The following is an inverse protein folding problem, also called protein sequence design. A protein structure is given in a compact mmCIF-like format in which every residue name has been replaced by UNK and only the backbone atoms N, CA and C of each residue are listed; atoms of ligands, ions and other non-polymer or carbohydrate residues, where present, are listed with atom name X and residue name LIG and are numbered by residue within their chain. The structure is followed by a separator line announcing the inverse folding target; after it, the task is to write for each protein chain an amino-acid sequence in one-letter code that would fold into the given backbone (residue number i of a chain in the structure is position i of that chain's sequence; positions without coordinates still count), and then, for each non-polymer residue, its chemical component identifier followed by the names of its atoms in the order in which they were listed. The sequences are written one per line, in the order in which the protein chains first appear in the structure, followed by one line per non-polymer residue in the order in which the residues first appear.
data_IF_003700608867
#
_entry.id   IF_003700608867
#
_cell.length_a   1.000
_cell.length_b   1.000
_cell.length_c   1.000
_cell.angle_alpha   90.00
_cell.angle_beta   90.00
_cell.angle_gamma   90.00
#
_symmetry.space_group_name_H-M   'P 1'
#
loop_
_entity.id
_entity.type
_entity.pdbx_description
1 polymer ?
#
# COMPACT_ATOMS: atom_id res chain seq x y z
N UNK A 1 16.46 -6.80 115.92
CA UNK A 1 17.11 -8.11 117.00
C UNK A 1 17.39 -9.27 116.91
N UNK A 2 16.63 -9.98 116.40
CA UNK A 2 17.19 -11.22 115.80
C UNK A 2 18.28 -11.56 115.37
N UNK A 3 19.01 -10.38 114.74
CA UNK A 3 20.09 -10.76 113.74
C UNK A 3 21.53 -10.87 114.57
N UNK A 4 21.36 -10.38 116.07
CA UNK A 4 22.38 -9.95 117.08
C UNK A 4 22.76 -11.18 117.64
N UNK A 5 21.33 -12.09 118.20
CA UNK A 5 21.34 -13.58 118.71
C UNK A 5 22.18 -14.17 118.03
N UNK A 6 22.10 -14.52 116.30
CA UNK A 6 22.61 -15.08 115.92
C UNK A 6 23.81 -15.48 115.82
N UNK A 7 24.18 -14.10 115.47
CA UNK A 7 25.99 -13.96 115.46
C UNK A 7 26.38 -14.34 116.88
N UNK A 8 25.80 -14.05 117.67
CA UNK A 8 26.31 -14.24 119.43
C UNK A 8 26.39 -15.65 119.32
N UNK A 9 25.36 -16.51 118.78
CA UNK A 9 25.67 -18.08 119.11
C UNK A 9 26.24 -18.61 118.26
N UNK A 10 26.42 -17.94 117.13
CA UNK A 10 27.88 -18.71 115.76
C UNK A 10 28.98 -18.28 116.44
N UNK A 11 29.31 -17.82 117.34
CA UNK A 11 30.26 -17.16 117.71
C UNK A 11 30.78 -18.08 119.14
N UNK A 12 29.71 -18.28 120.06
CA UNK A 12 29.49 -19.08 121.28
C UNK A 12 29.97 -20.54 120.87
N UNK A 13 29.16 -21.23 119.58
CA UNK A 13 29.55 -22.35 118.89
C UNK A 13 31.13 -22.31 118.19
N UNK A 14 31.44 -21.36 117.68
CA UNK A 14 33.02 -21.40 116.87
C UNK A 14 34.07 -21.91 118.37
N UNK A 15 33.57 -20.99 119.39
CA UNK A 15 34.51 -21.23 120.69
C UNK A 15 34.80 -22.35 121.15
N UNK A 16 32.85 -23.00 121.44
CA UNK A 16 33.25 -23.72 121.59
C UNK A 16 33.40 -25.34 121.31
N UNK A 17 33.49 -25.46 119.58
CA UNK A 17 34.16 -26.07 118.98
C UNK A 17 35.54 -26.12 119.01
N UNK A 18 36.23 -24.83 119.01
CA UNK A 18 37.49 -25.04 118.95
C UNK A 18 38.11 -25.11 120.39
N UNK A 19 37.90 -25.38 121.54
CA UNK A 19 37.36 -26.16 122.67
C UNK A 19 37.83 -27.65 122.65
N UNK A 20 36.75 -28.06 122.18
CA UNK A 20 36.71 -29.37 121.81
C UNK A 20 37.65 -30.29 120.99
N UNK A 21 38.00 -29.57 119.83
CA UNK A 21 39.16 -29.56 118.86
C UNK A 21 40.43 -29.31 119.70
N UNK A 22 40.39 -28.76 120.41
CA UNK A 22 41.64 -28.36 121.37
C UNK A 22 41.77 -30.35 122.53
N UNK A 23 41.00 -30.42 122.96
CA UNK A 23 40.88 -31.50 123.57
C UNK A 23 41.05 -32.76 122.74
N UNK A 24 40.48 -32.81 121.59
CA UNK A 24 40.95 -34.17 120.79
C UNK A 24 42.41 -33.81 120.25
N UNK A 25 42.96 -32.70 119.67
CA UNK A 25 44.49 -32.76 119.45
C UNK A 25 45.33 -33.10 120.57
N UNK A 26 44.90 -32.23 121.93
CA UNK A 26 45.90 -33.19 123.24
C UNK A 26 44.94 -34.86 123.44
N UNK A 27 44.35 -35.70 122.54
CA UNK A 27 44.37 -36.95 122.97
C UNK A 27 43.38 -37.13 124.12
N UNK A 28 42.24 -36.28 124.50
CA UNK A 28 41.40 -36.86 125.47
C UNK A 28 40.24 -36.94 125.38
N UNK A 29 39.76 -37.84 126.02
CA UNK A 29 37.85 -38.43 125.47
C UNK A 29 37.35 -37.55 125.70
N UNK A 30 36.51 -37.23 124.51
CA UNK A 30 35.46 -36.19 124.05
C UNK A 30 34.24 -36.84 124.92
N UNK A 31 33.68 -35.77 125.57
CA UNK A 31 32.59 -36.20 126.01
C UNK A 31 31.55 -36.24 124.99
N UNK A 32 30.02 -36.59 125.66
CA UNK A 32 28.84 -36.73 125.12
C UNK A 32 28.41 -35.04 124.80
N UNK A 33 28.41 -34.18 125.10
CA UNK A 33 28.64 -32.86 124.81
C UNK A 33 29.43 -32.55 124.23
N UNK A 34 30.62 -32.62 123.72
CA UNK A 34 31.87 -32.41 122.73
C UNK A 34 31.37 -32.84 121.57
N UNK A 35 30.89 -34.14 121.70
CA UNK A 35 30.45 -34.97 119.96
C UNK A 35 29.44 -33.89 119.92
N UNK A 36 28.30 -33.58 120.38
CA UNK A 36 27.21 -32.79 120.36
C UNK A 36 27.31 -31.46 119.81
N UNK A 37 28.22 -30.98 120.43
CA UNK A 37 28.77 -29.82 119.60
C UNK A 37 29.31 -29.66 118.42
N UNK A 38 29.91 -31.15 118.22
CA UNK A 38 30.32 -30.70 116.52
C UNK A 38 29.85 -31.17 115.92
N UNK A 39 28.38 -32.39 116.54
CA UNK A 39 27.31 -32.52 115.18
C UNK A 39 26.49 -31.26 115.05
N UNK A 40 26.29 -30.07 116.18
CA UNK A 40 25.82 -29.05 116.11
C UNK A 40 26.73 -27.68 115.04
N UNK A 41 27.97 -28.17 115.03
CA UNK A 41 28.59 -27.13 114.29
C UNK A 41 28.47 -27.83 112.52
N UNK A 42 28.68 -28.90 112.20
CA UNK A 42 28.69 -29.25 110.86
C UNK A 42 27.40 -29.28 110.16
N UNK A 43 25.78 -29.30 111.50
CA UNK A 43 24.76 -29.28 110.72
C UNK A 43 24.07 -27.42 110.67
N UNK A 44 25.09 -26.31 111.53
CA UNK A 44 24.86 -25.19 111.44
C UNK A 44 25.81 -24.51 110.04
N UNK A 45 26.99 -25.23 109.92
CA UNK A 45 27.68 -25.09 108.77
C UNK A 45 27.04 -25.33 107.56
N UNK A 46 26.18 -26.93 107.34
CA UNK A 46 25.32 -27.01 106.43
C UNK A 46 24.06 -26.36 106.22
N UNK A 47 23.51 -25.89 106.90
CA UNK A 47 22.82 -24.84 107.02
C UNK A 47 22.78 -23.52 106.25
N UNK A 48 24.17 -22.81 106.66
CA UNK A 48 24.40 -21.37 106.42
C UNK A 48 24.81 -22.19 104.36
N UNK A 49 25.54 -23.27 104.27
CA UNK A 49 25.90 -23.52 102.41
C UNK A 49 24.35 -23.86 102.48
N UNK A 50 23.54 -24.29 102.76
CA UNK A 50 21.83 -24.51 102.13
C UNK A 50 21.62 -23.25 101.99
N UNK A 51 21.95 -22.32 102.92
CA UNK A 51 21.28 -20.62 102.82
C UNK A 51 21.35 -20.04 101.76
N UNK A 52 23.02 -20.11 101.40
CA UNK A 52 23.37 -19.70 100.06
C UNK A 52 23.46 -20.35 98.84
N UNK A 53 22.98 -21.11 98.46
CA UNK A 53 22.43 -21.72 97.07
C UNK A 53 21.02 -21.57 97.43
N UNK A 54 19.87 -21.22 98.40
CA UNK A 54 18.82 -20.70 98.26
C UNK A 54 18.84 -19.38 97.94
N UNK A 55 20.16 -18.57 98.00
CA UNK A 55 20.11 -17.50 98.08
C UNK A 55 20.63 -17.08 96.66
N UNK A 56 21.47 -17.87 95.56
CA UNK A 56 22.12 -17.94 94.44
C UNK A 56 21.10 -18.50 93.72
N UNK A 57 20.13 -19.13 94.18
CA UNK A 57 18.68 -20.11 92.93
C UNK A 57 17.92 -18.91 92.70
N UNK A 58 17.65 -18.14 94.22
CA UNK A 58 17.00 -16.88 94.23
C UNK A 58 17.14 -15.98 93.22
N UNK A 59 18.37 -15.74 93.05
CA UNK A 59 18.53 -15.00 92.32
C UNK A 59 18.98 -15.38 90.86
N UNK A 60 18.74 -16.87 90.46
CA UNK A 60 18.88 -17.24 89.00
C UNK A 60 17.39 -17.58 88.49
N UNK A 61 16.32 -17.32 89.43
CA UNK A 61 14.70 -17.39 89.16
C UNK A 61 14.09 -15.83 89.05
N UNK A 62 14.81 -14.78 89.75
CA UNK A 62 14.41 -13.94 88.88
C UNK A 62 15.31 -12.78 87.93
N UNK A 63 16.22 -13.35 87.64
CA UNK A 63 16.99 -13.35 86.20
C UNK A 63 16.31 -14.81 84.98
N UNK A 64 15.77 -15.20 85.24
CA UNK A 64 14.93 -16.09 84.50
C UNK A 64 13.78 -15.29 84.09
N UNK A 65 12.91 -15.07 85.36
CA UNK A 65 11.61 -14.23 85.62
C UNK A 65 11.79 -12.91 84.41
N UNK A 66 12.73 -12.26 84.80
CA UNK A 66 13.00 -11.00 83.78
C UNK A 66 13.17 -11.70 82.36
N UNK A 67 13.82 -12.39 82.06
CA UNK A 67 14.08 -13.05 80.52
C UNK A 67 12.68 -13.80 79.99
N UNK A 68 11.60 -14.39 80.64
CA UNK A 68 10.17 -14.28 80.29
C UNK A 68 9.63 -13.12 79.88
N UNK A 69 9.81 -12.20 80.69
CA UNK A 69 8.90 -10.63 80.66
C UNK A 69 8.85 -10.33 79.69
N UNK A 70 10.64 -10.55 79.32
CA UNK A 70 11.32 -10.17 77.68
C UNK A 70 10.76 -10.57 76.58
N UNK A 71 10.79 -11.93 77.33
CA UNK A 71 10.48 -13.04 75.84
C UNK A 71 9.27 -12.48 75.11
N UNK A 72 8.19 -12.48 76.31
CA UNK A 72 7.26 -12.08 75.92
C UNK A 72 6.55 -11.06 75.56
N UNK A 73 6.98 -10.00 75.86
CA UNK A 73 6.88 -8.54 75.02
C UNK A 73 7.57 -9.02 73.35
N UNK A 74 8.67 -9.12 73.07
CA UNK A 74 9.17 -10.08 72.40
C UNK A 74 8.31 -10.71 71.51
N UNK A 75 6.84 -11.48 72.00
CA UNK A 75 6.22 -12.37 71.38
C UNK A 75 5.00 -11.52 71.08
N UNK A 76 5.20 -10.81 71.65
CA UNK A 76 3.42 -9.65 71.25
C UNK A 76 3.65 -8.54 70.30
N UNK A 77 5.34 -8.37 69.94
CA UNK A 77 5.81 -7.03 69.08
C UNK A 77 6.00 -7.79 67.62
N UNK A 78 6.36 -9.45 67.75
CA UNK A 78 5.77 -10.37 66.75
C UNK A 78 4.80 -10.42 66.15
N UNK A 79 3.59 -10.87 67.16
CA UNK A 79 1.96 -11.13 66.45
C UNK A 79 1.93 -9.71 66.24
N UNK A 80 2.06 -8.35 66.59
CA UNK A 80 1.88 -7.25 65.83
C UNK A 80 2.24 -6.83 64.62
N UNK A 81 3.21 -7.51 64.24
CA UNK A 81 4.28 -7.72 63.12
C UNK A 81 3.45 -8.50 62.10
N UNK A 82 3.35 -9.52 62.21
CA UNK A 82 2.62 -10.59 61.85
C UNK A 82 1.08 -9.84 61.10
N UNK A 83 0.23 -9.19 62.13
CA UNK A 83 -1.01 -8.65 61.76
C UNK A 83 -1.19 -7.86 60.65
N UNK A 84 -0.02 -7.17 60.80
CA UNK A 84 0.43 -5.96 59.85
C UNK A 84 0.47 -6.58 58.44
N UNK A 85 1.45 -7.40 58.93
CA UNK A 85 1.62 -8.27 57.30
C UNK A 85 0.55 -8.82 57.10
N UNK A 86 -0.34 -9.21 57.43
CA UNK A 86 -1.58 -9.78 56.87
C UNK A 86 -2.67 -8.86 56.61
N UNK A 87 -2.59 -7.84 56.82
CA UNK A 87 -3.74 -6.73 56.74
C UNK A 87 -3.06 -6.29 54.86
N UNK A 88 -1.76 -6.30 55.27
CA UNK A 88 -0.97 -5.78 53.74
C UNK A 88 -1.04 -6.68 52.72
N UNK A 89 -0.82 -7.89 53.15
CA UNK A 89 -0.89 -9.29 51.64
C UNK A 89 -2.69 -8.81 51.56
N UNK A 90 -3.56 -8.71 52.37
CA UNK A 90 -5.03 -9.17 51.61
C UNK A 90 -5.00 -7.61 51.03
N UNK A 91 -4.51 -6.45 51.45
CA UNK A 91 -4.92 -5.11 50.52
C UNK A 91 -4.12 -5.61 49.13
N UNK A 92 -2.95 -6.09 49.69
CA UNK A 92 -2.09 -6.49 48.08
C UNK A 92 -3.24 -7.46 46.81
N UNK A 93 -3.25 -8.14 47.46
CA UNK A 93 -4.50 -9.41 47.02
C UNK A 93 -5.51 -8.43 46.06
N UNK A 94 -6.27 -7.78 47.24
CA UNK A 94 -7.74 -6.80 46.45
C UNK A 94 -7.39 -5.99 45.34
N UNK A 95 -6.01 -5.12 45.46
CA UNK A 95 -5.78 -4.45 44.65
C UNK A 95 -4.98 -5.06 43.14
N UNK A 96 -4.42 -6.22 43.53
CA UNK A 96 -4.05 -7.16 42.05
C UNK A 96 -5.34 -7.58 41.34
N UNK A 97 -6.77 -8.18 42.42
CA UNK A 97 -7.75 -8.37 41.45
C UNK A 97 -8.73 -7.75 40.91
N UNK A 98 -8.92 -6.39 41.65
CA UNK A 98 -9.01 -5.24 40.81
C UNK A 98 -8.52 -4.51 39.44
N UNK A 99 -7.19 -4.77 39.81
CA UNK A 99 -6.32 -4.69 38.15
C UNK A 99 -6.26 -5.42 37.09
N UNK A 100 -6.22 -6.82 37.56
CA UNK A 100 -6.69 -8.17 36.84
C UNK A 100 -8.24 -8.13 36.08
N UNK A 101 -9.08 -7.37 37.41
CA UNK A 101 -10.62 -7.70 36.35
C UNK A 101 -10.74 -6.25 35.57
N UNK A 102 -10.18 -5.42 35.64
CA UNK A 102 -10.12 -3.84 35.17
C UNK A 102 -9.47 -4.43 33.71
N UNK A 103 -7.73 -4.99 33.20
CA UNK A 103 -7.28 -5.62 32.53
C UNK A 103 -8.26 -6.39 31.52
N UNK A 104 -8.84 -7.35 32.33
CA UNK A 104 -9.60 -8.07 31.83
C UNK A 104 -10.69 -7.25 30.49
N UNK A 105 -11.62 -6.41 31.28
CA UNK A 105 -12.35 -5.56 30.86
C UNK A 105 -11.93 -5.10 29.77
N UNK A 106 -10.79 -4.01 29.60
CA UNK A 106 -10.12 -3.49 28.56
C UNK A 106 -9.59 -4.36 27.06
N UNK A 107 -9.24 -5.66 27.69
CA UNK A 107 -8.33 -6.74 26.56
C UNK A 107 -10.34 -6.95 25.73
N UNK A 108 -11.30 -7.45 26.75
CA UNK A 108 -12.71 -7.97 25.93
C UNK A 108 -13.07 -6.64 24.79
N UNK A 109 -12.94 -5.35 25.81
CA UNK A 109 -13.75 -4.05 25.06
C UNK A 109 -12.70 -3.94 23.25
N UNK A 110 -11.32 -4.40 23.60
CA UNK A 110 -10.55 -3.80 22.70
C UNK A 110 -10.73 -4.76 21.03
N UNK A 111 -10.78 -6.28 21.97
CA UNK A 111 -11.30 -7.74 21.02
C UNK A 111 -12.24 -7.63 20.16
N UNK A 112 -13.63 -7.02 21.14
CA UNK A 112 -14.91 -6.55 20.33
C UNK A 112 -14.85 -5.47 19.25
N UNK A 113 -13.93 -4.56 19.74
CA UNK A 113 -13.83 -3.48 18.82
C UNK A 113 -13.48 -3.99 17.53
N UNK A 114 -11.88 -4.28 17.59
CA UNK A 114 -11.17 -5.14 16.64
C UNK A 114 -12.27 -6.01 15.75
N UNK A 115 -13.03 -6.99 16.42
CA UNK A 115 -13.38 -7.70 15.99
C UNK A 115 -14.74 -6.99 14.39
N UNK A 116 -15.15 -5.90 15.18
CA UNK A 116 -16.37 -5.40 14.52
C UNK A 116 -15.64 -4.30 13.83
N UNK A 117 -14.37 -4.12 13.66
CA UNK A 117 -13.72 -3.25 12.81
C UNK A 117 -13.17 -4.02 11.45
N UNK A 118 -13.00 -5.33 11.42
CA UNK A 118 -12.55 -6.31 11.07
C UNK A 118 -13.84 -6.55 10.16
N UNK A 119 -14.66 -6.82 10.47
CA UNK A 119 -15.84 -7.09 9.74
C UNK A 119 -16.21 -6.07 9.07
N UNK A 120 -16.63 -4.81 9.34
CA UNK A 120 -16.94 -3.69 8.51
C UNK A 120 -16.03 -3.42 6.97
N UNK A 121 -14.77 -3.53 7.33
CA UNK A 121 -13.85 -3.63 6.66
C UNK A 121 -14.28 -4.76 5.64
N UNK A 122 -13.88 -5.77 5.93
CA UNK A 122 -14.42 -6.81 5.01
C UNK A 122 -15.81 -6.48 4.21
N UNK A 123 -16.64 -6.12 4.85
CA UNK A 123 -17.76 -5.60 3.95
C UNK A 123 -18.00 -4.48 3.07
N UNK A 124 -16.61 -3.42 3.75
CA UNK A 124 -16.50 -2.85 2.85
C UNK A 124 -15.59 -2.72 1.19
N UNK A 125 -14.80 -4.12 1.88
CA UNK A 125 -13.53 -4.22 0.65
C UNK A 125 -14.61 -5.40 -0.32
N UNK A 126 -15.44 -6.15 -0.10
CA UNK A 126 -16.41 -6.99 -0.22
C UNK A 126 -17.46 -5.74 -1.75
N UNK A 127 -18.10 -4.99 -1.40
CA UNK A 127 -18.71 -3.74 -1.86
C UNK A 127 -17.84 -3.16 -2.59
N UNK A 128 -16.73 -2.71 -2.81
CA UNK A 128 -15.73 -2.04 -3.34
C UNK A 128 -15.66 -3.49 -4.40
N UNK A 129 -15.29 -4.53 -4.39
CA UNK A 129 -14.43 -5.43 -5.48
C UNK A 129 -15.62 -5.43 -5.79
N UNK A 130 -17.30 -6.00 -5.85
CA UNK A 130 -18.34 -5.82 -6.63
C UNK A 130 -18.75 -5.02 -7.13
N UNK A 131 -18.55 -3.57 -7.47
CA UNK A 131 -18.68 -2.23 -7.70
C UNK A 131 -18.00 -2.36 -8.65
N UNK A 132 -16.71 -2.83 -8.78
CA UNK A 132 -14.95 -2.94 -9.75
C UNK A 132 -15.59 -3.47 -10.79
N UNK A 133 -16.05 -5.20 -10.42
CA UNK A 133 -16.30 -6.00 -11.05
C UNK A 133 -17.49 -5.61 -12.26
N UNK A 134 -18.28 -5.47 -11.35
CA UNK A 134 -19.42 -4.54 -12.17
C UNK A 134 -18.97 -3.40 -13.21
N UNK A 135 -18.23 -1.95 -13.07
CA UNK A 135 -17.88 -1.51 -13.91
C UNK A 135 -17.15 -1.98 -14.76
N UNK A 136 -16.44 -3.20 -14.56
CA UNK A 136 -15.31 -3.85 -15.81
C UNK A 136 -16.07 -4.40 -16.86
N UNK A 137 -17.21 -5.22 -16.26
CA UNK A 137 -17.73 -5.90 -17.28
C UNK A 137 -18.63 -4.67 -18.11
N UNK A 138 -19.50 -3.60 -17.63
CA UNK A 138 -20.09 -2.83 -18.59
C UNK A 138 -18.85 -1.80 -19.25
N UNK A 139 -17.60 -1.77 -18.89
CA UNK A 139 -16.74 -0.79 -19.58
C UNK A 139 -16.52 -1.94 -21.20
N UNK A 140 -16.12 -3.50 -20.83
CA UNK A 140 -16.08 -4.39 -22.16
C UNK A 140 -17.40 -4.44 -22.65
N UNK A 141 -18.56 -4.81 -22.20
CA UNK A 141 -19.54 -4.40 -23.13
C UNK A 141 -19.59 -2.99 -23.86
N UNK A 142 -19.51 -2.02 -23.76
CA UNK A 142 -18.67 -0.66 -24.12
C UNK A 142 -18.07 -0.79 -25.43
N UNK A 143 -16.69 -1.40 -24.93
CA UNK A 143 -15.78 -1.94 -26.22
C UNK A 143 -16.21 -2.52 -26.81
N UNK A 144 -16.74 -3.79 -26.65
CA UNK A 144 -17.40 -4.73 -27.98
C UNK A 144 -18.42 -3.83 -28.45
N UNK A 145 -19.53 -3.12 -28.55
CA UNK A 145 -20.40 -2.75 -29.04
C UNK A 145 -19.21 -1.34 -29.73
N UNK A 146 -18.70 -0.56 -29.22
CA UNK A 146 -17.94 0.18 -30.19
C UNK A 146 -16.59 -0.54 -31.45
N UNK A 147 -16.44 -1.63 -31.45
CA UNK A 147 -15.40 -2.68 -31.88
C UNK A 147 -16.19 -3.01 -32.94
N UNK A 148 -18.10 -3.29 -32.54
CA UNK A 148 -19.02 -4.03 -33.66
C UNK A 148 -19.37 -2.84 -34.42
N UNK A 149 -19.18 -1.38 -33.80
CA UNK A 149 -19.67 -0.32 -34.56
C UNK A 149 -18.45 -0.06 -35.34
N UNK A 150 -17.11 0.02 -35.33
CA UNK A 150 -16.23 0.36 -35.82
C UNK A 150 -16.37 -0.60 -37.04
N UNK A 151 -16.57 -1.79 -37.27
CA UNK A 151 -16.33 -3.02 -37.97
C UNK A 151 -17.65 -3.20 -39.20
N UNK A 152 -18.72 -2.25 -38.64
CA UNK A 152 -19.81 -2.04 -39.51
C UNK A 152 -19.63 -0.81 -40.37
N UNK A 153 -18.84 0.43 -40.16
CA UNK A 153 -18.25 1.36 -40.25
C UNK A 153 -17.16 0.90 -41.40
N UNK A 154 -16.43 0.21 -41.44
CA UNK A 154 -15.22 -0.82 -42.10
C UNK A 154 -15.95 -0.93 -43.68
N UNK A 155 -17.26 -1.88 -43.34
CA UNK A 155 -17.65 -2.36 -43.99
C UNK A 155 -18.66 -1.57 -45.13
N UNK A 156 -19.09 -0.92 -44.31
CA UNK A 156 -19.90 0.02 -45.34
C UNK A 156 -18.69 1.11 -46.23
N UNK A 157 -18.14 1.61 -45.69
CA UNK A 157 -17.28 2.32 -46.52
C UNK A 157 -16.38 1.82 -47.59
N UNK A 158 -15.72 0.33 -47.34
CA UNK A 158 -15.51 -0.42 -48.20
C UNK A 158 -16.36 -0.75 -49.26
N UNK A 159 -17.79 -1.04 -48.89
CA UNK A 159 -18.72 -0.63 -50.06
C UNK A 159 -18.49 0.05 -50.57
N UNK A 160 -18.81 1.05 -50.37
CA UNK A 160 -19.34 2.52 -50.47
C UNK A 160 -18.02 3.39 -51.82
N UNK A 161 -17.01 2.50 -51.68
CA UNK A 161 -15.60 3.00 -52.10
C UNK A 161 -15.55 1.87 -53.35
N UNK A 162 -15.45 1.14 -52.95
CA UNK A 162 -15.95 -0.25 -54.26
C UNK A 162 -16.79 0.15 -55.24
N UNK A 163 -17.99 0.40 -54.76
CA UNK A 163 -19.44 1.05 -55.50
C UNK A 163 -19.04 2.71 -56.45
N UNK A 164 -17.79 3.26 -55.91
CA UNK A 164 -17.58 4.40 -56.37
C UNK A 164 -15.86 4.38 -57.23
N UNK A 165 -15.16 3.18 -57.39
CA UNK A 165 -14.61 2.81 -58.43
C UNK A 165 -14.98 2.17 -59.79
N UNK A 166 -16.16 1.15 -59.50
CA UNK A 166 -16.99 0.76 -60.51
C UNK A 166 -17.43 1.76 -61.36
N UNK A 167 -17.81 2.94 -60.86
CA UNK A 167 -18.26 4.07 -61.69
C UNK A 167 -17.81 4.93 -62.02
N UNK A 168 -16.19 5.12 -61.45
CA UNK A 168 -15.36 5.76 -62.21
C UNK A 168 -15.19 5.06 -63.66
N UNK A 169 -14.73 3.83 -63.56
CA UNK A 169 -14.49 2.85 -63.91
C UNK A 169 -15.42 2.90 -65.46
N UNK A 170 -16.24 3.00 -65.37
CA UNK A 170 -17.46 2.47 -66.18
C UNK A 170 -17.44 3.80 -67.10
N UNK A 171 -17.51 5.15 -66.04
CA UNK A 171 -17.63 6.64 -67.04
C UNK A 171 -16.07 6.44 -67.79
N UNK A 172 -14.75 6.14 -67.53
CA UNK A 172 -13.64 6.38 -67.86
C UNK A 172 -14.10 5.55 -69.12
N UNK A 173 -14.59 4.14 -69.51
CA UNK A 173 -15.00 3.24 -70.82
C UNK A 173 -15.77 4.72 -71.51
N UNK A 174 -16.96 5.10 -70.90
CA UNK A 174 -17.81 4.94 -71.83
C UNK A 174 -17.11 6.95 -72.53
N UNK A 175 -16.21 7.17 -71.82
CA UNK A 175 -15.71 8.61 -72.37
C UNK A 175 -14.26 8.04 -73.32
N UNK A 176 -13.93 6.89 -72.90
CA UNK A 176 -13.00 6.89 -74.17
C UNK A 176 -13.91 6.04 -75.35
N UNK A 177 -14.74 5.61 -75.57
CA UNK A 177 -15.43 5.30 -76.42
C UNK A 177 -16.12 6.55 -77.09
N UNK A 178 -16.32 7.25 -76.67
CA UNK A 178 -17.01 9.00 -76.99
C UNK A 178 -15.99 9.19 -77.54
N UNK A 179 -15.10 9.62 -77.28
CA UNK A 179 -13.26 10.20 -77.84
C UNK A 179 -12.99 9.33 -79.07
N UNK A 180 -13.03 7.83 -79.07
CA UNK A 180 -12.70 7.39 -80.01
C UNK A 180 -13.93 7.34 -81.60
N UNK A 181 -15.01 7.20 -80.85
CA UNK A 181 -16.00 7.93 -81.93
C UNK A 181 -15.71 9.26 -82.93
N UNK A 182 -15.62 10.48 -81.98
CA UNK A 182 -15.31 11.56 -81.92
C UNK A 182 -14.15 11.60 -83.01
N UNK A 183 -12.67 11.10 -82.52
CA UNK A 183 -11.78 10.37 -83.55
C UNK A 183 -12.64 10.09 -84.92
N UNK A 184 -12.64 9.07 -85.07
CA UNK A 184 -13.44 8.73 -86.47
C UNK A 184 -14.30 9.46 -86.99
N UNK A 185 -15.17 10.47 -86.52
CA UNK A 185 -15.73 11.30 -87.05
C UNK A 185 -15.05 12.55 -87.76
N UNK A 186 -14.13 12.87 -87.02
CA UNK A 186 -13.42 13.99 -87.44
C UNK A 186 -12.44 13.96 -88.82
N UNK A 187 -12.09 12.32 -88.67
CA UNK A 187 -11.61 11.86 -89.69
C UNK A 187 -11.87 11.59 -90.96
N UNK A 188 -13.10 11.29 -90.94
CA UNK A 188 -14.41 11.23 -91.83
C UNK A 188 -14.24 12.46 -92.62
N UNK A 189 -14.97 13.37 -91.99
CA UNK A 189 -14.79 14.59 -92.44
C UNK A 189 -13.46 15.27 -92.80
N UNK A 190 -12.42 14.93 -92.11
CA UNK A 190 -11.43 15.35 -92.91
C UNK A 190 -10.94 15.03 -94.62
N UNK A 191 -11.44 13.34 -94.65
CA UNK A 191 -11.35 13.13 -95.66
C UNK A 191 -12.25 13.34 -96.36
N UNK A 192 -13.44 13.96 -96.41
CA UNK A 192 -14.74 14.42 -97.34
C UNK A 192 -14.22 15.84 -97.38
N UNK A 193 -13.52 16.53 -96.33
CA UNK A 193 -12.79 17.89 -97.36
C UNK A 193 -11.68 17.70 -98.11
N UNK A 194 -10.95 16.87 -97.70
CA UNK A 194 -10.20 16.78 -99.01
C UNK A 194 -10.50 16.61 -100.28
N UNK A 195 -11.23 15.37 -100.29
CA UNK A 195 -11.58 15.16 -101.09
C UNK A 195 -12.48 16.42 -102.19
N UNK A 196 -12.95 17.26 -101.49
CA UNK A 196 -14.56 18.32 -101.83
C UNK A 196 -13.16 19.50 -102.78
N UNK A 197 -12.07 19.12 -101.60
CA UNK A 197 -10.88 20.65 -102.00
C UNK A 197 -10.35 20.11 -103.49
N UNK A 198 -10.18 18.34 -103.36
CA UNK A 198 -9.15 18.13 -105.07
C UNK A 198 -10.03 18.33 -106.08
N UNK A 199 -12.15 17.85 -105.92
CA UNK A 199 -12.62 17.99 -106.93
C UNK A 199 -12.97 19.57 -107.75
N UNK A 200 -12.83 20.60 -106.40
CA UNK A 200 -12.53 21.92 -106.55
C UNK A 200 -11.49 22.36 -107.11
N UNK A 201 -10.75 22.08 -106.75
CA UNK A 201 -9.35 21.98 -107.49
C UNK A 201 -9.39 21.98 -108.95
N UNK A 202 -9.72 20.80 -109.01
CA UNK A 202 -9.62 19.74 -110.48
C UNK A 202 -11.15 20.91 -111.26
N UNK A 203 -11.95 21.06 -110.83
CA UNK A 203 -12.80 22.37 -111.20
C UNK A 203 -12.20 23.02 -111.76
N UNK A 204 -11.80 23.99 -110.97
CA UNK A 204 -10.35 25.35 -111.05
C UNK A 204 -9.79 25.22 -112.11
N UNK A 205 -8.74 23.82 -112.22
CA UNK A 205 -8.21 24.20 -113.55
C UNK A 205 -8.71 23.70 -114.88
N UNK A 206 -10.10 23.08 -114.67
CA UNK A 206 -10.37 22.81 -115.90
C UNK A 206 -11.76 24.31 -116.57
N UNK A 207 -11.86 25.31 -115.98
CA UNK A 207 -12.53 26.42 -115.86
C UNK A 207 -10.95 27.26 -116.67
N UNK A 208 -10.34 27.08 -115.61
CA UNK A 208 -8.67 27.86 -115.95
C UNK A 208 -8.29 27.63 -117.37
N UNK A 209 -8.50 26.38 -117.97
CA UNK A 209 -7.97 25.74 -118.95
C UNK A 209 -8.74 26.13 -119.76
N UNK A 210 -9.87 26.05 -120.19
CA UNK A 210 -11.00 27.04 -120.97
C UNK A 210 -11.42 28.02 -121.02
N UNK A 211 -11.12 29.06 -119.84
CA UNK A 211 -10.60 30.37 -120.21
C UNK A 211 -9.54 30.92 -121.37
N UNK A 212 -8.50 29.91 -120.90
CA UNK A 212 -7.22 30.22 -121.34
C UNK A 212 -7.41 30.23 -122.94
N UNK A 213 -7.67 28.52 -123.31
CA UNK A 213 -8.89 28.84 -124.49
C UNK A 213 -9.20 29.79 -125.51
N UNK A 214 -10.19 30.50 -124.64
CA UNK A 214 -11.43 31.22 -125.37
C UNK A 214 -10.74 32.79 -125.42
N UNK A 215 -9.53 32.82 -124.13
CA UNK A 215 -8.70 34.27 -124.43
C UNK A 215 -7.65 34.25 -125.56
N UNK A 216 -7.27 32.70 -125.80
CA UNK A 216 -6.34 32.37 -127.02
C UNK A 216 -7.00 32.72 -128.28
N UNK A 217 -7.95 32.49 -128.65
CA UNK A 217 -9.43 32.33 -129.59
C UNK A 217 -9.57 33.67 -129.58
N UNK A 218 -9.88 34.59 -128.69
CA UNK A 218 -10.30 35.69 -128.70
C UNK A 218 -8.91 36.77 -129.54
N UNK A 219 -8.19 36.09 -128.91
CA UNK A 219 -6.64 36.79 -129.16
C UNK A 219 -6.47 37.15 -130.92
N UNK A 220 -6.56 35.77 -131.42
CA UNK A 220 -6.97 35.31 -132.44
C UNK A 220 -7.69 35.98 -133.50
N UNK A 221 -8.47 35.91 -133.29
CA UNK A 221 -9.89 36.81 -133.81
C UNK A 221 -9.42 38.49 -133.57
N UNK A 222 -8.82 38.72 -133.01
CA UNK A 222 -8.66 40.21 -132.62
C UNK A 222 -7.35 40.74 -133.53
N UNK A 223 -6.11 40.00 -133.68
CA UNK A 223 -5.22 39.66 -134.74
C UNK A 223 -5.77 39.82 -136.29
N UNK A 224 -6.63 38.67 -136.13
CA UNK A 224 -7.61 38.89 -137.65
C UNK A 224 -8.09 40.35 -137.82
N UNK A 225 -9.06 40.31 -136.93
CA UNK A 225 -9.50 42.16 -137.45
C UNK A 225 -8.34 42.53 -137.39
N UNK A 226 -7.36 42.98 -136.43
CA UNK A 226 -6.09 44.16 -137.00
C UNK A 226 -5.56 43.68 -138.31
N UNK A 227 -4.82 42.52 -138.56
CA UNK A 227 -4.65 42.38 -140.26
C UNK A 227 -5.38 43.37 -141.37
N UNK A 228 -7.07 42.77 -141.35
CA UNK A 228 -8.08 43.51 -141.78
C UNK A 228 -8.20 44.38 -141.79
N UNK A 229 -8.21 45.31 -140.89
CA UNK A 229 -8.11 46.95 -140.55
C UNK A 229 -6.86 47.39 -141.40
N UNK A 230 -5.39 46.53 -141.08
CA UNK A 230 -4.40 47.01 -141.81
C UNK A 230 -4.46 47.16 -143.39
N UNK A 231 -4.99 45.70 -144.11
CA UNK A 231 -5.53 45.43 -145.74
C UNK A 231 -6.42 47.18 -145.67
N UNK A 232 -7.37 47.09 -144.95
CA UNK A 232 -8.47 48.30 -145.34
C UNK A 232 -7.81 49.90 -145.73
N UNK A 233 -6.81 50.03 -145.28
CA UNK A 233 -5.86 51.29 -144.62
C UNK A 233 -5.01 51.27 -145.22
N UNK A 234 -4.68 49.96 -146.22
CA UNK A 234 -3.78 49.99 -147.33
C UNK A 234 -3.90 50.54 -148.72
N UNK A 235 -5.60 49.65 -148.77
CA UNK A 235 -6.48 50.03 -149.83
C UNK A 235 -7.11 51.67 -150.10
N UNK A 236 -7.40 52.28 -148.70
CA UNK A 236 -7.89 53.67 -148.54
C UNK A 236 -6.40 54.45 -148.97
N UNK A 237 -5.65 53.92 -148.67
CA UNK A 237 -4.54 55.06 -149.00
C UNK A 237 -4.01 54.41 -150.59
N UNK A 238 -4.03 53.17 -151.02
CA UNK A 238 -4.36 52.87 -152.71
C UNK A 238 -5.01 53.89 -153.70
N UNK A 239 -6.78 54.44 -153.09
CA UNK A 239 -7.43 55.00 -153.21
C UNK A 239 -7.53 56.94 -153.60
N UNK A 240 -6.77 57.05 -151.79
CA UNK A 240 -6.36 58.39 -151.83
C UNK A 240 -5.21 58.84 -152.74
N UNK A 241 -4.07 57.86 -152.99
CA UNK A 241 -3.76 58.28 -154.18
C UNK A 241 -3.61 58.58 -155.78
N UNK A 242 -5.37 57.86 -156.27
CA UNK A 242 -5.38 57.72 -157.38
C UNK A 242 -6.64 58.89 -157.44
N UNK A 243 -6.58 59.87 -156.55
CA UNK A 243 -7.34 60.80 -156.57
C UNK A 243 -6.28 62.30 -156.88
#
# INVERSE_FOLDING_TARGET
MSADLGALAQEALRVAVESVLGKLKEGKRLSTEDIFLLYLATISRELDEIRKEIAETNQRINETNKRIDEIGKRIDEVNRRIDETNQRIDSVVQELNRRIDETNKRIDAITQELSRRIDENNKRIDTVVQELNRRIDETNQRIDETNKRIDAIIQELGRKIDETNQRIDAVAQELGKRIDETNKRIDAIAQELGRRIDETNNKIDKVTQELGRRIDETNKRIDGVYALLLDIQKLLMEIAKRG
#
